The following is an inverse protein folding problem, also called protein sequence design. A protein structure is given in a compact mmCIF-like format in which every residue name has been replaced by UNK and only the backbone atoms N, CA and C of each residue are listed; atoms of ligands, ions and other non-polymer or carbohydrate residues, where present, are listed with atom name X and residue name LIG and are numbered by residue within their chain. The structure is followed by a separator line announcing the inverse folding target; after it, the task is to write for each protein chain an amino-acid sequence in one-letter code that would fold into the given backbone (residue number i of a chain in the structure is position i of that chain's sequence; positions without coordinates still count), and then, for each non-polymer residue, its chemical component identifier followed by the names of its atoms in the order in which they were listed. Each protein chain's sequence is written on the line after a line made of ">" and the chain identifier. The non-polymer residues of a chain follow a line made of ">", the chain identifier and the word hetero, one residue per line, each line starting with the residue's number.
data_IF_089529375727
#
_entry.id   IF_089529375727
#
_cell.length_a   1.000
_cell.length_b   1.000
_cell.length_c   1.000
_cell.angle_alpha   90.00
_cell.angle_beta   90.00
_cell.angle_gamma   90.00
#
_symmetry.space_group_name_H-M   'P 1'
#
loop_
_entity.id
_entity.type
_entity.pdbx_description
1 polymer ?
#
# COMPACT_ATOMS: atom_id res chain seq x y z
N UNK A 1 25.88 -73.25 5.34
CA UNK A 1 26.37 -71.90 4.97
C UNK A 1 25.75 -70.33 5.30
N UNK A 2 26.30 -69.88 5.06
CA UNK A 2 26.77 -68.44 5.93
C UNK A 2 25.40 -67.64 6.24
N UNK A 3 25.27 -66.83 7.02
CA UNK A 3 24.18 -66.14 7.93
C UNK A 3 24.73 -64.67 7.63
N UNK A 4 25.47 -64.39 6.63
CA UNK A 4 25.92 -63.46 6.41
C UNK A 4 25.67 -61.92 5.45
N UNK A 5 24.61 -62.61 4.82
CA UNK A 5 24.20 -61.59 3.25
C UNK A 5 23.21 -60.87 3.85
N UNK A 6 21.96 -60.95 4.64
CA UNK A 6 20.60 -60.81 4.58
C UNK A 6 20.33 -59.52 5.49
N UNK A 7 21.15 -58.43 5.40
CA UNK A 7 21.47 -56.70 6.35
C UNK A 7 21.38 -56.25 5.27
N UNK A 8 21.91 -55.93 3.69
CA UNK A 8 22.03 -54.92 3.32
C UNK A 8 20.74 -54.54 2.25
N UNK A 9 19.71 -54.08 2.76
CA UNK A 9 18.80 -54.12 1.87
C UNK A 9 17.80 -53.64 1.93
N UNK A 10 17.11 -52.74 3.47
CA UNK A 10 16.17 -52.96 3.81
C UNK A 10 16.31 -51.74 4.91
N UNK A 11 17.30 -50.25 4.28
CA UNK A 11 17.61 -49.19 4.94
C UNK A 11 17.41 -47.95 4.10
N UNK A 12 16.67 -47.59 2.77
CA UNK A 12 16.39 -46.38 2.01
C UNK A 12 15.58 -46.63 1.55
N UNK A 13 14.40 -46.97 2.18
CA UNK A 13 13.07 -46.39 1.82
C UNK A 13 12.38 -45.36 2.87
N UNK A 14 12.68 -44.84 3.79
CA UNK A 14 12.12 -43.87 4.90
C UNK A 14 13.11 -42.11 4.98
N UNK A 15 13.11 -41.97 3.91
CA UNK A 15 14.42 -40.61 4.35
C UNK A 15 13.71 -39.67 3.54
N UNK A 16 12.65 -40.03 2.61
CA UNK A 16 12.59 -39.18 0.69
C UNK A 16 10.94 -38.10 1.14
N UNK A 17 9.83 -37.68 2.02
CA UNK A 17 9.21 -37.59 2.17
C UNK A 17 8.81 -36.52 3.54
N UNK A 18 10.04 -35.75 3.44
CA UNK A 18 9.80 -34.31 4.42
C UNK A 18 10.11 -32.85 3.49
N UNK A 19 10.72 -33.14 2.38
CA UNK A 19 11.72 -31.81 1.40
C UNK A 19 9.91 -31.24 1.08
N UNK A 20 9.32 -31.09 1.11
CA UNK A 20 7.97 -30.39 0.19
C UNK A 20 7.45 -29.44 1.60
N UNK A 21 7.69 -28.85 2.26
CA UNK A 21 7.35 -27.61 2.90
C UNK A 21 8.51 -26.72 3.10
N UNK A 22 9.65 -26.51 2.73
CA UNK A 22 10.29 -24.78 2.48
C UNK A 22 10.54 -24.78 1.24
N UNK A 23 9.59 -23.59 0.93
CA UNK A 23 9.76 -23.11 -0.24
C UNK A 23 10.19 -21.85 0.35
N UNK A 24 11.72 -21.89 0.04
CA UNK A 24 12.65 -20.77 0.40
C UNK A 24 11.54 -19.35 -0.34
N UNK A 25 11.05 -18.76 0.63
CA UNK A 25 10.71 -17.45 0.36
C UNK A 25 11.63 -16.78 -0.37
N UNK A 26 11.62 -16.44 -1.34
CA UNK A 26 12.45 -15.68 -2.34
C UNK A 26 13.10 -14.37 -1.27
N UNK A 27 14.09 -13.82 -1.13
CA UNK A 27 14.55 -12.34 -0.21
C UNK A 27 14.21 -11.52 -0.95
N UNK A 28 13.69 -10.71 -0.22
CA UNK A 28 12.58 -9.43 -0.47
C UNK A 28 13.63 -8.75 -1.44
N UNK A 29 13.07 -8.75 -2.87
CA UNK A 29 13.00 -8.37 -4.03
C UNK A 29 12.44 -6.83 -4.00
N UNK A 30 12.09 -6.32 -2.87
CA UNK A 30 11.07 -5.30 -2.74
C UNK A 30 11.64 -3.81 -3.06
N UNK A 31 12.71 -3.70 -3.01
CA UNK A 31 13.53 -3.00 -4.06
C UNK A 31 13.43 -2.75 -5.80
N UNK A 32 13.03 -4.07 -6.32
CA UNK A 32 12.81 -3.99 -7.54
C UNK A 32 11.44 -4.06 -7.99
N UNK A 33 10.74 -4.53 -7.22
CA UNK A 33 9.19 -4.32 -7.23
C UNK A 33 8.32 -3.43 -6.32
N UNK A 34 9.02 -2.16 -5.68
CA UNK A 34 8.50 -1.44 -4.60
C UNK A 34 9.13 -0.13 -4.78
N UNK A 35 9.59 0.58 -6.12
CA UNK A 35 10.29 2.11 -5.95
C UNK A 35 9.51 3.11 -7.04
N UNK A 36 9.63 4.16 -6.87
CA UNK A 36 9.22 4.79 -7.51
C UNK A 36 9.94 5.05 -8.75
N UNK A 37 9.03 4.45 -10.10
CA UNK A 37 10.20 4.36 -11.34
C UNK A 37 9.56 3.40 -12.08
N UNK A 38 9.42 3.25 -12.97
CA UNK A 38 9.61 2.47 -14.38
C UNK A 38 9.36 0.68 -14.04
N UNK A 39 7.97 0.57 -13.54
CA UNK A 39 7.86 -0.65 -14.03
C UNK A 39 8.39 -1.77 -14.43
N UNK A 40 7.95 -2.31 -14.40
CA UNK A 40 8.09 -3.65 -15.67
C UNK A 40 8.20 -3.45 -16.90
N UNK A 41 6.92 -2.61 -17.65
CA UNK A 41 6.19 -2.37 -18.51
C UNK A 41 6.50 -1.05 -19.02
N UNK A 42 7.21 -1.31 -20.22
CA UNK A 42 7.60 -0.12 -20.48
C UNK A 42 6.40 1.13 -20.71
N UNK A 43 6.82 2.27 -20.33
CA UNK A 43 5.65 3.26 -20.43
C UNK A 43 4.91 3.32 -21.71
N UNK A 44 5.75 3.20 -23.05
CA UNK A 44 4.74 2.92 -24.55
C UNK A 44 4.00 1.86 -24.43
N UNK A 45 3.79 0.85 -24.02
CA UNK A 45 2.88 -0.02 -23.61
C UNK A 45 2.09 -0.09 -22.25
N UNK A 46 2.56 1.18 -21.24
CA UNK A 46 1.94 1.57 -20.22
C UNK A 46 0.35 1.99 -20.62
N UNK A 47 -0.29 2.26 -19.49
CA UNK A 47 -1.80 2.61 -19.62
C UNK A 47 -1.86 4.46 -19.78
N UNK A 48 -2.74 5.21 -20.08
CA UNK A 48 -2.29 6.28 -20.01
C UNK A 48 -3.07 6.93 -18.65
N UNK A 49 -2.89 8.13 -18.28
CA UNK A 49 -3.45 9.04 -17.35
C UNK A 49 -4.78 8.82 -16.98
N UNK A 50 -5.44 8.98 -17.98
CA UNK A 50 -7.01 8.67 -18.04
C UNK A 50 -7.37 7.66 -17.29
N UNK A 51 -6.89 6.52 -18.30
CA UNK A 51 -6.94 5.02 -17.75
C UNK A 51 -6.73 4.67 -16.55
N UNK A 52 -5.54 5.14 -15.92
CA UNK A 52 -5.39 4.76 -14.72
C UNK A 52 -6.04 5.10 -13.83
N UNK A 53 -6.91 6.60 -13.50
CA UNK A 53 -7.33 7.17 -12.91
C UNK A 53 -8.72 6.29 -12.91
N UNK A 54 -9.46 6.02 -14.02
CA UNK A 54 -10.35 5.33 -14.31
C UNK A 54 -10.42 3.42 -14.03
N UNK A 55 -9.24 3.17 -13.97
CA UNK A 55 -9.55 1.35 -13.83
C UNK A 55 -8.40 0.94 -12.53
N UNK A 56 -7.12 1.95 -12.50
CA UNK A 56 -6.44 1.24 -11.97
C UNK A 56 -6.56 2.00 -10.59
N UNK A 57 -6.54 3.28 -10.44
CA UNK A 57 -6.73 4.25 -9.05
C UNK A 57 -7.85 3.46 -8.03
N UNK A 58 -9.17 3.08 -8.43
CA UNK A 58 -10.24 2.84 -7.60
C UNK A 58 -9.81 0.97 -7.13
N UNK A 59 -9.17 0.37 -7.71
CA UNK A 59 -8.50 -0.83 -6.95
C UNK A 59 -7.35 -0.32 -5.96
N UNK A 60 -6.40 0.31 -5.83
CA UNK A 60 -5.78 0.67 -4.82
C UNK A 60 -6.50 1.54 -3.78
N UNK A 61 -7.22 2.06 -3.91
CA UNK A 61 -8.63 2.78 -3.24
C UNK A 61 -9.34 2.19 -2.12
N UNK A 62 -10.11 1.09 -3.33
CA UNK A 62 -10.57 0.00 -2.35
C UNK A 62 -9.48 -0.46 -1.16
N UNK A 63 -8.20 -0.57 -1.20
CA UNK A 63 -7.22 -1.23 -0.29
C UNK A 63 -7.36 -0.04 0.97
N UNK A 64 -7.41 1.05 0.21
CA UNK A 64 -7.30 1.57 1.67
C UNK A 64 -8.29 1.93 2.19
N UNK A 65 -9.22 1.98 1.72
CA UNK A 65 -11.22 2.17 2.35
C UNK A 65 -11.09 1.24 3.54
N UNK A 66 -11.05 0.07 3.16
CA UNK A 66 -11.02 -1.29 3.81
C UNK A 66 -10.38 -1.22 5.31
N UNK A 67 -8.70 -0.58 5.08
CA UNK A 67 -7.84 -0.43 6.20
C UNK A 67 -8.26 0.63 6.70
N UNK A 68 -9.33 2.03 6.31
CA UNK A 68 -9.04 3.38 6.80
C UNK A 68 -10.95 2.85 7.44
N UNK A 69 -11.83 1.83 7.36
CA UNK A 69 -12.78 1.20 7.94
C UNK A 69 -12.56 0.71 9.29
N UNK A 70 -11.16 -0.14 8.90
CA UNK A 70 -11.01 -0.58 10.29
C UNK A 70 -10.19 -0.08 11.27
N UNK A 71 -9.87 1.26 10.86
CA UNK A 71 -8.89 2.20 11.43
C UNK A 71 -10.49 3.01 12.24
N UNK A 72 -11.62 2.82 11.86
CA UNK A 72 -12.97 3.80 12.24
C UNK A 72 -13.28 4.90 11.63
N UNK A 73 -13.08 4.46 10.38
CA UNK A 73 -13.77 4.84 9.21
C UNK A 73 -13.76 6.66 8.49
N UNK A 74 -12.77 7.16 9.12
CA UNK A 74 -12.04 8.37 8.88
C UNK A 74 -9.96 8.75 8.57
N UNK A 75 -10.49 9.18 7.19
CA UNK A 75 -9.11 9.47 7.04
C UNK A 75 -8.71 10.93 6.91
N UNK A 76 -6.86 11.41 7.23
CA UNK A 76 -6.91 12.77 7.21
C UNK A 76 -6.00 13.05 6.09
N UNK A 77 -6.25 14.07 5.28
CA UNK A 77 -5.59 14.68 4.14
C UNK A 77 -4.33 15.32 4.21
N UNK A 78 -2.92 15.43 4.17
CA UNK A 78 -1.78 15.90 4.58
C UNK A 78 -1.21 16.91 3.23
N UNK A 79 -2.07 16.99 2.39
CA UNK A 79 -1.74 18.10 1.33
C UNK A 79 -2.60 18.52 0.31
N UNK A 80 -2.43 18.08 -0.88
CA UNK A 80 -2.96 18.30 -2.24
C UNK A 80 -2.40 16.83 -2.90
N UNK A 81 -3.33 16.38 -3.92
CA UNK A 81 -3.27 15.41 -4.57
C UNK A 81 -2.10 16.39 -5.80
N UNK A 82 -1.00 15.91 -6.78
CA UNK A 82 -0.25 16.75 -7.50
C UNK A 82 0.22 15.92 -8.79
N UNK A 83 0.00 16.36 -9.75
CA UNK A 83 0.76 15.73 -11.28
C UNK A 83 2.13 16.41 -11.48
N UNK A 84 3.24 15.59 -11.45
CA UNK A 84 4.78 16.17 -11.42
C UNK A 84 5.36 15.45 -13.02
N UNK A 85 6.18 15.98 -13.48
CA UNK A 85 6.87 14.98 -14.26
C UNK A 85 7.64 13.81 -13.53
N UNK A 86 7.53 13.13 -14.89
CA UNK A 86 8.81 11.56 -14.49
C UNK A 86 10.15 12.28 -14.30
N UNK A 87 11.10 11.39 -13.98
CA UNK A 87 12.17 11.98 -14.06
C UNK A 87 13.19 11.40 -15.19
N UNK A 88 12.35 11.12 -16.03
CA UNK A 88 13.02 11.29 -17.54
C UNK A 88 12.82 12.77 -18.41
N UNK A 89 13.75 13.30 -19.42
CA UNK A 89 14.09 14.35 -19.82
C UNK A 89 12.72 14.48 -20.88
N UNK A 90 11.54 13.39 -20.62
CA UNK A 90 10.73 13.87 -21.56
C UNK A 90 9.57 14.90 -21.29
N UNK A 91 9.48 15.97 -21.72
CA UNK A 91 8.43 16.76 -21.08
C UNK A 91 7.09 16.93 -21.18
N UNK A 92 6.70 15.42 -21.34
CA UNK A 92 5.23 15.10 -22.16
C UNK A 92 4.48 13.93 -21.10
N UNK A 93 5.29 13.29 -20.31
CA UNK A 93 5.45 12.29 -19.08
C UNK A 93 4.73 12.48 -18.03
N UNK A 94 4.29 12.17 -16.88
CA UNK A 94 3.84 12.43 -16.03
C UNK A 94 3.64 11.38 -15.15
N UNK A 95 3.98 11.70 -13.37
CA UNK A 95 3.42 10.84 -12.50
C UNK A 95 2.41 11.52 -11.88
N UNK A 96 1.68 10.58 -10.69
CA UNK A 96 1.24 11.64 -9.91
C UNK A 96 1.49 11.18 -8.19
N UNK A 97 1.00 11.81 -7.63
CA UNK A 97 1.57 11.96 -6.12
C UNK A 97 0.01 11.86 -5.65
N UNK A 98 -0.46 11.09 -5.13
CA UNK A 98 -1.33 11.18 -4.43
C UNK A 98 -1.28 11.20 -3.15
N UNK A 99 -2.21 12.51 -2.23
CA UNK A 99 -1.88 13.00 -0.89
C UNK A 99 -1.76 11.99 -0.36
N UNK A 100 -0.49 12.81 0.79
CA UNK A 100 -0.36 11.47 1.73
C UNK A 100 -1.50 12.02 2.61
N UNK A 101 -2.34 10.75 3.30
CA UNK A 101 -2.92 10.20 4.16
C UNK A 101 -2.70 9.54 5.66
N UNK A 102 -3.84 10.01 6.56
CA UNK A 102 -3.04 9.41 7.64
C UNK A 102 -4.32 9.17 8.47
N UNK A 103 -4.31 7.62 9.05
CA UNK A 103 -5.09 7.03 9.48
C UNK A 103 -5.04 6.76 11.49
N UNK A 104 -5.87 6.63 11.95
CA UNK A 104 -5.44 5.81 13.88
C UNK A 104 -4.75 4.60 13.22
N UNK A 105 -3.47 4.11 14.09
CA UNK A 105 -3.03 2.83 13.95
C UNK A 105 -4.33 1.72 14.42
N UNK A 106 -3.97 0.92 13.57
CA UNK A 106 -4.70 -0.78 13.81
C UNK A 106 -3.18 -1.61 14.43
N UNK A 107 -3.54 -2.85 14.63
CA UNK A 107 -2.29 -3.65 14.94
C UNK A 107 -1.94 -4.14 13.37
N UNK A 108 -0.68 -4.22 13.65
CA UNK A 108 0.53 -4.35 12.14
C UNK A 108 -0.07 -5.70 11.92
N UNK A 109 -0.17 -7.16 11.78
CA UNK A 109 -0.54 -8.08 11.60
C UNK A 109 -2.14 -7.91 10.81
N UNK A 110 -3.27 -7.23 11.24
CA UNK A 110 -4.32 -6.96 10.77
C UNK A 110 -3.96 -6.25 9.91
N UNK A 111 -3.09 -5.33 9.95
CA UNK A 111 -2.56 -4.30 8.74
C UNK A 111 -2.28 -5.13 7.52
N UNK A 112 -0.82 -5.85 7.83
CA UNK A 112 -0.49 -6.84 6.80
C UNK A 112 -1.87 -7.30 6.15
N UNK A 113 -2.04 -8.23 7.23
CA UNK A 113 -3.04 -9.41 6.46
C UNK A 113 -4.15 -8.35 5.60
N UNK A 114 -4.85 -7.41 5.97
CA UNK A 114 -6.14 -7.11 5.23
C UNK A 114 -5.11 -6.10 3.53
N UNK A 115 -4.03 -5.59 3.59
CA UNK A 115 -3.10 -5.52 2.81
C UNK A 115 -3.03 -6.36 1.87
N UNK A 116 -2.15 -7.37 2.01
CA UNK A 116 -2.37 -8.68 1.22
C UNK A 116 -3.30 -9.25 0.47
N UNK A 117 -4.12 -9.41 1.22
CA UNK A 117 -5.51 -9.88 0.97
C UNK A 117 -6.23 -9.26 -0.34
N UNK A 118 -6.83 -7.75 0.43
CA UNK A 118 -6.56 -6.94 -0.69
C UNK A 118 -5.85 -6.77 -2.01
N UNK A 119 -4.05 -7.01 -2.62
CA UNK A 119 -3.44 -6.96 -3.04
C UNK A 119 -3.65 -7.90 -3.84
N UNK A 120 -3.64 -9.33 -3.69
CA UNK A 120 -4.07 -10.61 -4.15
C UNK A 120 -5.29 -10.41 -5.01
N UNK A 121 -6.45 -9.53 -4.12
CA UNK A 121 -7.35 -10.18 -5.18
C UNK A 121 -8.03 -8.89 -6.49
N UNK A 122 -6.92 -8.13 -6.15
CA UNK A 122 -6.54 -7.15 -7.46
C UNK A 122 -5.12 -7.38 -8.34
N UNK A 123 -4.88 -8.54 -8.09
CA UNK A 123 -3.59 -9.12 -9.06
C UNK A 123 -2.72 -8.69 -8.60
N UNK A 124 -1.78 -7.48 -7.84
CA UNK A 124 -1.10 -6.97 -7.29
C UNK A 124 0.21 -7.44 -6.76
N UNK A 125 1.22 -7.07 -6.54
CA UNK A 125 2.42 -7.76 -5.74
C UNK A 125 2.23 -6.92 -4.42
N UNK A 126 2.91 -7.87 -3.52
CA UNK A 126 3.47 -6.79 -2.17
C UNK A 126 4.00 -7.28 -1.16
N UNK A 127 5.15 -6.53 -0.51
CA UNK A 127 5.66 -6.83 0.36
C UNK A 127 5.63 -5.84 1.78
N UNK A 128 6.40 -6.39 2.71
CA UNK A 128 6.49 -6.16 4.21
C UNK A 128 7.61 -6.09 5.22
N UNK A 129 7.75 -5.50 6.04
CA UNK A 129 9.04 -5.23 7.04
C UNK A 129 8.78 -6.06 8.11
N UNK A 130 9.09 -7.27 7.98
CA UNK A 130 9.19 -8.39 9.01
C UNK A 130 9.72 -7.77 10.54
N UNK A 131 10.64 -6.43 10.78
CA UNK A 131 10.71 -6.32 11.99
C UNK A 131 10.86 -4.66 11.63
N UNK A 132 10.81 -4.28 13.03
CA UNK A 132 10.53 -2.64 13.39
C UNK A 132 12.00 -2.05 13.20
N UNK A 133 11.86 -0.56 12.77
CA UNK A 133 12.86 -0.18 12.05
C UNK A 133 13.12 1.52 12.95
N UNK A 134 13.60 2.09 12.63
CA UNK A 134 14.13 3.52 13.26
C UNK A 134 13.38 4.20 14.55
N UNK A 135 13.73 5.04 14.67
CA UNK A 135 13.16 5.90 15.83
C UNK A 135 11.50 5.82 16.30
N UNK A 136 10.82 5.69 15.38
CA UNK A 136 9.16 5.67 15.23
C UNK A 136 8.82 3.71 15.35
N UNK A 137 9.55 3.25 15.54
CA UNK A 137 9.49 1.79 15.56
C UNK A 137 8.42 1.53 14.20
N UNK A 138 8.82 1.69 13.12
CA UNK A 138 8.15 1.24 12.25
C UNK A 138 8.09 0.43 11.29
N UNK A 139 7.13 -0.07 10.67
CA UNK A 139 6.83 -1.21 9.87
C UNK A 139 6.30 -0.60 8.64
N UNK A 140 6.81 -1.33 7.38
CA UNK A 140 5.70 -1.23 6.21
C UNK A 140 5.06 -2.29 5.60
N UNK A 141 3.90 -2.08 4.57
CA UNK A 141 3.44 -2.74 3.93
C UNK A 141 3.11 -2.07 2.56
N UNK A 142 3.54 -2.54 1.70
CA UNK A 142 3.83 -2.01 0.42
C UNK A 142 3.19 -2.98 -0.42
N UNK A 143 2.48 -2.24 -1.54
CA UNK A 143 1.35 -2.80 -2.97
C UNK A 143 2.05 -2.05 -4.15
N UNK A 144 2.11 -2.57 -5.06
CA UNK A 144 2.42 -2.04 -6.37
C UNK A 144 1.90 -2.99 -7.73
N UNK A 145 2.51 -2.29 -8.81
CA UNK A 145 2.09 -3.69 -10.15
C UNK A 145 3.15 -3.61 -11.19
N UNK A 146 2.94 -3.83 -12.19
CA UNK A 146 4.14 -3.74 -13.31
C UNK A 146 4.24 -2.28 -13.74
N UNK A 147 3.11 -1.28 -13.72
CA UNK A 147 3.44 -0.04 -14.16
C UNK A 147 4.06 0.91 -13.38
N UNK A 148 4.37 0.10 -12.35
CA UNK A 148 5.53 1.12 -11.11
C UNK A 148 4.27 1.86 -10.72
N UNK A 149 3.43 1.63 -10.41
CA UNK A 149 2.16 2.08 -9.14
C UNK A 149 2.85 1.75 -7.63
N UNK A 150 2.68 2.66 -7.17
CA UNK A 150 2.83 2.05 -5.33
C UNK A 150 2.13 2.45 -4.58
N UNK A 151 1.84 1.76 -3.42
CA UNK A 151 0.96 2.28 -2.54
C UNK A 151 1.39 1.56 -0.51
N UNK A 152 2.07 1.92 -0.62
CA UNK A 152 2.77 2.03 1.15
C UNK A 152 2.29 2.65 2.19
N UNK A 153 2.13 1.44 3.43
CA UNK A 153 1.40 2.10 4.35
C UNK A 153 2.60 1.90 5.23
N UNK A 154 2.74 3.40 5.89
CA UNK A 154 3.71 3.60 7.38
C UNK A 154 2.91 3.08 8.36
N UNK A 155 3.37 1.77 9.37
CA UNK A 155 2.91 1.67 10.47
C UNK A 155 3.89 2.68 11.72
N UNK A 156 3.52 3.78 12.13
CA UNK A 156 4.35 4.30 13.24
C UNK A 156 3.78 3.88 15.08
N UNK A 157 4.15 2.61 15.03
CA UNK A 157 3.69 2.60 16.42
C UNK A 157 3.85 3.75 17.72
N UNK A 158 5.22 4.28 17.67
CA UNK A 158 5.51 5.35 18.06
C UNK A 158 4.49 6.45 18.58
N UNK A 159 4.02 6.80 17.34
CA UNK A 159 3.22 7.60 16.87
C UNK A 159 1.17 7.49 17.15
N UNK A 160 1.50 6.07 17.13
CA UNK A 160 0.08 5.26 16.92
C UNK A 160 -1.10 5.99 15.78
N UNK A 161 -0.13 6.09 15.01
CA UNK A 161 -1.04 6.05 13.43
C UNK A 161 -0.22 5.40 12.12
N UNK A 162 -0.85 5.40 11.15
CA UNK A 162 -0.68 4.92 9.75
C UNK A 162 -0.27 5.84 9.08
N UNK A 163 0.64 6.22 8.17
CA UNK A 163 0.72 7.14 7.18
C UNK A 163 0.79 6.28 5.87
N UNK A 164 -0.29 6.58 5.00
CA UNK A 164 -0.39 6.65 3.99
C UNK A 164 -0.10 7.01 2.43
N UNK A 165 0.79 6.63 1.69
CA UNK A 165 1.39 7.09 0.46
C UNK A 165 0.79 6.50 -0.41
N UNK A 166 0.73 6.92 -1.26
CA UNK A 166 -0.07 6.36 -3.21
C UNK A 166 0.96 7.38 -4.59
N UNK A 167 1.22 6.39 -5.48
CA UNK A 167 2.16 6.92 -6.22
C UNK A 167 1.83 6.32 -7.63
N UNK A 168 1.17 6.96 -8.79
CA UNK A 168 1.38 6.18 -10.00
C UNK A 168 2.30 5.85 -10.33
N UNK A 169 3.06 4.95 -11.51
CA UNK A 169 3.84 4.66 -12.14
C UNK A 169 3.99 6.24 -13.24
N UNK A 170 4.96 6.29 -14.00
CA UNK A 170 4.87 7.39 -14.94
C UNK A 170 4.01 7.21 -16.35
N UNK A 171 3.19 7.72 -16.64
CA UNK A 171 2.02 7.51 -17.76
C UNK A 171 2.10 8.95 -18.84
N UNK A 172 2.00 8.71 -19.91
CA UNK A 172 1.78 9.84 -20.99
C UNK A 172 0.02 9.73 -21.06
N UNK A 173 -0.46 10.88 -21.18
CA UNK A 173 -1.64 11.44 -20.83
C UNK A 173 -2.43 11.00 -22.70
N UNK A 174 -3.91 10.40 -22.66
CA UNK A 174 -4.33 10.08 -23.55
C UNK A 174 -4.21 11.33 -24.72
N UNK A 175 -4.28 12.28 -24.45
CA UNK A 175 -4.37 13.61 -25.41
C UNK A 175 -2.70 14.37 -24.83
N UNK A 176 -1.96 14.83 -25.84
CA UNK A 176 -1.62 15.67 -25.59
C UNK A 176 -1.76 16.92 -24.61
N UNK A 177 -1.29 17.44 -23.73
CA UNK A 177 -1.42 18.68 -23.09
C UNK A 177 -1.40 19.71 -23.78
N UNK A 178 -1.93 21.09 -23.68
CA UNK A 178 -2.01 22.24 -24.30
C UNK A 178 -0.88 22.75 -23.27
N UNK A 179 0.37 23.12 -24.82
CA UNK A 179 1.67 23.67 -24.02
C UNK A 179 1.50 25.38 -22.81
N UNK A 180 0.43 25.75 -23.19
CA UNK A 180 0.22 26.49 -22.38
C UNK A 180 -0.46 26.49 -21.21
N UNK A 181 -0.67 25.17 -20.95
CA UNK A 181 -1.59 25.08 -19.74
C UNK A 181 -0.63 23.98 -18.72
N UNK A 182 -0.56 24.56 -17.82
CA UNK A 182 0.41 24.06 -16.42
C UNK A 182 0.57 22.64 -16.41
N UNK A 183 1.39 21.44 -16.25
CA UNK A 183 1.09 20.54 -16.45
C UNK A 183 0.12 19.95 -14.66
N UNK A 184 0.75 20.65 -13.84
CA UNK A 184 0.00 20.60 -12.40
C UNK A 184 -1.21 21.14 -12.57
N UNK A 185 -1.87 21.98 -13.47
CA UNK A 185 -3.16 21.66 -13.40
C UNK A 185 -3.96 20.71 -14.16
N UNK A 186 -3.25 19.76 -14.60
CA UNK A 186 -4.12 18.62 -14.88
C UNK A 186 -5.31 17.95 -14.07
N UNK A 187 -6.68 17.82 -14.32
CA UNK A 187 -7.65 17.53 -13.69
C UNK A 187 -7.61 15.85 -12.65
N UNK A 188 -7.34 16.02 -11.36
CA UNK A 188 -7.41 15.09 -10.24
C UNK A 188 -8.66 14.63 -9.72
N UNK A 189 -9.40 13.50 -9.37
CA UNK A 189 -10.50 13.31 -8.48
C UNK A 189 -9.65 14.36 -7.12
N UNK A 190 -11.10 14.30 -6.78
CA UNK A 190 -10.75 15.19 -5.10
C UNK A 190 -10.98 14.38 -4.02
N UNK A 191 -10.34 14.25 -2.93
CA UNK A 191 -10.69 13.09 -2.16
C UNK A 191 -11.79 12.91 -1.56
N UNK A 192 -13.10 13.29 -2.07
CA UNK A 192 -14.64 13.13 -1.82
C UNK A 192 -14.56 11.75 -3.00
N UNK A 193 -14.25 12.46 -4.13
CA UNK A 193 -14.42 11.45 -5.03
C UNK A 193 -13.33 10.32 -5.24
N UNK A 194 -12.50 9.94 -4.51
CA UNK A 194 -11.39 9.30 -3.95
C UNK A 194 -12.33 8.15 -3.03
N UNK A 195 -12.82 8.71 -1.98
CA UNK A 195 -13.62 8.05 -0.93
C UNK A 195 -14.59 8.98 -0.63
N UNK A 196 -15.66 8.18 -0.99
CA UNK A 196 -17.61 8.53 -1.11
C UNK A 196 -17.99 8.05 0.18
N UNK A 197 -17.36 7.32 0.21
CA UNK A 197 -17.66 6.00 1.62
C UNK A 197 -17.69 6.93 3.36
N UNK A 198 -16.11 7.58 2.82
CA UNK A 198 -15.58 8.05 4.19
C UNK A 198 -15.33 9.25 4.79
N UNK A 199 -15.48 9.65 6.49
CA UNK A 199 -15.08 10.94 6.54
C UNK A 199 -13.76 11.50 6.15
N UNK A 200 -13.96 12.52 5.59
CA UNK A 200 -12.71 13.04 4.78
C UNK A 200 -12.09 14.52 5.99
N UNK A 201 -11.22 14.68 6.52
CA UNK A 201 -10.91 15.03 7.42
C UNK A 201 -9.34 16.25 6.88
N UNK A 202 -9.39 16.96 7.33
CA UNK A 202 -7.65 17.88 7.67
C UNK A 202 -6.73 17.22 8.64
N UNK A 203 -5.73 16.94 8.31
CA UNK A 203 -4.63 15.90 9.38
C UNK A 203 -4.34 16.68 10.64
N UNK A 204 -3.79 18.15 9.85
CA UNK A 204 -3.77 18.93 10.86
C UNK A 204 -4.23 20.02 10.59
N UNK A 205 -4.64 21.01 12.25
CA UNK A 205 -5.27 22.18 12.20
C UNK A 205 -4.24 23.73 11.77
N UNK A 206 -4.43 24.81 11.36
CA UNK A 206 -4.17 26.08 10.98
C UNK A 206 -2.58 26.16 11.89
N UNK A 207 -2.54 25.73 13.00
CA UNK A 207 -1.93 25.98 14.01
C UNK A 207 -0.45 24.61 14.10
N UNK A 208 -1.45 23.79 13.14
CA UNK A 208 -0.20 22.20 13.41
C UNK A 208 -0.60 20.91 14.28
N UNK A 209 -1.73 21.58 14.82
CA UNK A 209 -1.91 20.29 16.06
C UNK A 209 -2.68 19.70 15.27
N UNK A 210 -2.80 18.24 15.64
CA UNK A 210 -3.40 16.97 15.30
C UNK A 210 -4.99 17.05 15.22
N UNK A 211 -5.45 16.76 14.25
CA UNK A 211 -7.29 16.60 14.21
C UNK A 211 -7.43 15.33 15.52
N UNK A 212 -8.71 15.63 16.17
CA UNK A 212 -8.79 14.70 17.09
C UNK A 212 -9.19 13.34 16.69
N UNK A 213 -10.10 13.42 15.55
CA UNK A 213 -10.46 12.34 14.98
C UNK A 213 -9.40 11.18 14.60
N UNK A 214 -8.46 12.25 14.87
CA UNK A 214 -7.14 11.01 14.31
C UNK A 214 -6.56 10.30 15.96
N UNK A 215 -7.51 10.49 16.62
CA UNK A 215 -7.32 9.48 17.83
C UNK A 215 -7.92 8.43 17.92
N UNK A 216 -7.00 7.16 18.26
CA UNK A 216 -7.83 5.80 18.42
C UNK A 216 -9.27 6.24 19.13
N UNK A 217 -10.13 5.48 18.71
CA UNK A 217 -11.29 5.56 20.03
C UNK A 217 -11.29 4.35 20.72
N UNK A 218 -10.80 4.78 22.19
CA UNK A 218 -10.56 4.26 23.30
C UNK A 218 -12.43 3.83 23.20
N UNK A 219 -12.33 2.44 23.60
CA UNK A 219 -14.20 1.93 23.32
C UNK A 219 -14.95 2.55 24.10
N UNK A 220 -16.00 3.09 23.63
CA UNK A 220 -17.37 3.17 24.37
C UNK A 220 -17.33 2.69 25.84
N UNK A 221 -17.21 2.87 26.50
CA UNK A 221 -16.88 2.23 27.68
C UNK A 221 -18.73 2.32 28.61
N UNK A 222 -19.32 1.31 28.22
CA UNK A 222 -20.51 1.53 28.83
C UNK A 222 -20.64 2.18 30.07
N UNK A 223 -20.67 2.74 30.24
CA UNK A 223 -21.86 3.94 31.64
C UNK A 223 -23.58 3.71 31.76
N UNK A 224 -23.88 2.78 31.91
CA UNK A 224 -25.39 2.40 32.78
C UNK A 224 -24.86 2.79 33.99
N UNK A 225 -25.40 4.42 33.89
CA UNK A 225 -25.62 4.09 35.70
C UNK A 225 -27.11 4.86 35.39
N UNK A 226 -27.83 3.92 36.01
CA UNK A 226 -29.37 3.66 36.76
C UNK A 226 -29.34 4.26 38.28
N UNK A 227 -29.73 5.39 38.38
CA UNK A 227 -30.04 5.84 39.96
C UNK A 227 -31.12 6.52 39.76
N UNK A 228 -32.01 5.81 40.55
CA UNK A 228 -33.42 5.91 41.20
C UNK A 228 -32.84 5.70 42.66
#
# INVERSE_FOLDING_TARGET
>A
MNRKRLVALMSSACASLLLAACIPIPADDADLYFGRGSGSIPISEGQTTEVHIRDTLPRYLGIIEEVVVKSGGAVAMNGKNRVDGCATKDTTDMDIHWDSMVIPAIDYEDLRRMVVEGAQRNGFGYSWDPVRRDKLNSRTVAVGDGYGNSLIFYHHEAQNRIIISLYSGCMFPSQPLDPDIPRSSYPLPSPEEMFPNLTIVRAFDDNGGENPELRPQSGIQSGAQTGE
#
